data_IF_059343480317
#
_entry.id   IF_059343480317
#
_cell.length_a   1.000
_cell.length_b   1.000
_cell.length_c   1.000
_cell.angle_alpha   90.00
_cell.angle_beta   90.00
_cell.angle_gamma   90.00
#
_symmetry.space_group_name_H-M   'P 1'
#
loop_
_entity.id
_entity.type
_entity.pdbx_description
1 polymer ?
#
# COMPACT_ATOMS: atom_id res chain seq x y z
N UNK A 1 -7.04 -24.45 -5.29
CA UNK A 1 -7.09 -23.74 -4.01
C UNK A 1 -6.38 -24.60 -2.66
N UNK A 2 -5.60 -24.51 -2.82
CA UNK A 2 -4.96 -25.46 -1.26
C UNK A 2 -5.59 -24.75 -0.05
N UNK A 3 -6.45 -25.08 0.83
CA UNK A 3 -6.68 -25.01 2.40
C UNK A 3 -5.20 -25.10 2.78
N UNK A 4 -4.99 -23.62 3.47
CA UNK A 4 -4.14 -23.67 4.24
C UNK A 4 -4.06 -24.27 5.60
N UNK A 5 -3.78 -25.32 6.02
CA UNK A 5 -3.68 -25.91 7.29
C UNK A 5 -4.05 -25.00 8.33
N UNK A 6 -5.36 -25.11 8.57
CA UNK A 6 -5.99 -24.28 10.22
C UNK A 6 -5.76 -25.52 11.04
N UNK A 7 -4.30 -25.24 11.60
CA UNK A 7 -3.88 -25.92 12.94
C UNK A 7 -4.77 -25.17 13.80
N UNK A 8 -5.32 -25.93 14.77
CA UNK A 8 -6.47 -26.23 15.95
C UNK A 8 -5.86 -25.57 16.86
N UNK A 9 -5.87 -24.31 17.60
CA UNK A 9 -5.38 -24.09 18.90
C UNK A 9 -6.04 -24.00 19.77
N UNK A 10 -5.17 -24.48 21.27
CA UNK A 10 -5.91 -24.34 22.19
C UNK A 10 -5.92 -22.88 22.62
N UNK A 11 -7.13 -22.63 23.41
CA UNK A 11 -7.85 -21.16 23.69
C UNK A 11 -7.30 -21.42 25.00
N UNK A 12 -5.86 -20.75 25.38
CA UNK A 12 -5.42 -20.48 26.76
C UNK A 12 -6.08 -19.11 27.11
N UNK A 13 -7.41 -19.22 28.30
CA UNK A 13 -7.35 -18.03 28.46
C UNK A 13 -6.01 -16.65 29.20
N UNK A 14 -6.24 -15.62 28.78
CA UNK A 14 -5.69 -14.64 29.78
C UNK A 14 -4.95 -14.95 30.77
N UNK A 15 -3.18 -14.74 30.71
CA UNK A 15 -2.56 -15.62 32.88
C UNK A 15 -3.48 -13.98 33.26
N UNK A 16 -3.44 -13.62 34.39
CA UNK A 16 -4.16 -12.72 34.90
C UNK A 16 -2.62 -12.14 35.11
N UNK A 17 -2.15 -11.00 34.84
CA UNK A 17 -1.32 -10.12 35.99
C UNK A 17 -2.33 -9.59 37.15
N UNK A 18 -1.60 -10.10 38.40
CA UNK A 18 -2.22 -9.47 39.52
C UNK A 18 -2.58 -7.69 39.65
N UNK A 19 -4.08 -7.45 39.02
CA UNK A 19 -4.25 -6.45 39.01
C UNK A 19 -4.80 -5.65 40.68
N UNK A 20 -4.49 -4.03 40.83
CA UNK A 20 -4.77 -3.75 42.09
C UNK A 20 -5.40 -2.82 41.95
N UNK A 21 -6.00 -3.11 40.96
CA UNK A 21 -7.60 -1.60 40.66
C UNK A 21 -8.78 -2.63 39.28
N UNK A 22 -10.04 -2.34 40.03
CA UNK A 22 -11.57 -2.58 39.18
C UNK A 22 -11.22 -2.24 37.56
N UNK A 23 -10.08 -2.83 36.97
CA UNK A 23 -10.84 -2.67 35.70
C UNK A 23 -11.51 -4.29 35.58
N UNK A 24 -12.62 -4.33 34.78
CA UNK A 24 -12.95 -5.36 34.03
C UNK A 24 -11.98 -6.06 33.16
N UNK A 25 -11.09 -6.95 33.34
CA UNK A 25 -10.14 -7.52 32.17
C UNK A 25 -11.19 -8.68 31.90
N UNK A 26 -11.57 -8.61 30.45
CA UNK A 26 -12.22 -8.96 29.66
C UNK A 26 -11.28 -10.49 28.84
N UNK A 27 -12.02 -11.43 29.46
CA UNK A 27 -10.97 -12.79 29.32
C UNK A 27 -11.03 -13.31 27.52
N UNK A 28 -11.50 -12.44 26.81
CA UNK A 28 -11.77 -12.41 25.30
C UNK A 28 -10.50 -12.95 24.81
N UNK A 29 -10.59 -13.79 23.93
CA UNK A 29 -9.43 -14.01 23.04
C UNK A 29 -8.77 -12.82 22.17
N UNK A 30 -7.47 -12.38 22.37
CA UNK A 30 -7.35 -11.04 21.41
C UNK A 30 -6.85 -11.91 20.04
N UNK A 31 -7.65 -10.81 19.46
CA UNK A 31 -7.46 -11.43 17.85
C UNK A 31 -6.81 -10.02 17.12
N UNK A 32 -5.64 -10.33 16.78
CA UNK A 32 -4.61 -9.30 16.10
C UNK A 32 -5.07 -9.68 14.07
N UNK A 33 -5.51 -8.06 14.21
CA UNK A 33 -5.78 -7.44 12.61
C UNK A 33 -4.67 -7.25 12.06
N UNK A 34 -4.08 -7.46 11.23
CA UNK A 34 -3.01 -6.67 10.31
C UNK A 34 -3.53 -5.89 8.93
N UNK A 35 -3.13 -4.87 9.12
CA UNK A 35 -3.16 -4.00 7.54
C UNK A 35 -1.87 -4.10 6.69
N UNK A 36 -2.24 -4.63 5.28
CA UNK A 36 -0.95 -5.00 4.56
C UNK A 36 0.00 -3.45 4.39
N UNK A 37 -0.65 -2.38 4.84
CA UNK A 37 0.64 -1.11 4.74
C UNK A 37 0.65 -0.98 5.80
N UNK A 38 0.77 -1.71 6.95
CA UNK A 38 2.09 -2.48 8.32
C UNK A 38 3.04 -3.05 7.82
N UNK A 39 2.45 -4.14 7.11
CA UNK A 39 3.41 -5.50 6.67
C UNK A 39 4.37 -4.98 5.87
N UNK A 40 3.93 -4.04 4.34
CA UNK A 40 4.90 -3.07 3.60
C UNK A 40 5.72 -2.55 4.01
N UNK A 41 5.30 -1.31 5.34
CA UNK A 41 6.33 -0.85 5.89
C UNK A 41 7.83 -1.47 6.41
N UNK A 42 7.42 -2.71 7.42
CA UNK A 42 8.16 -3.82 8.02
C UNK A 42 9.30 -4.45 6.94
N UNK A 43 8.53 -4.67 6.02
CA UNK A 43 9.09 -5.00 4.58
C UNK A 43 10.06 -3.87 4.07
N UNK A 44 9.89 -3.02 3.91
CA UNK A 44 10.50 -1.80 3.53
C UNK A 44 11.70 -1.15 4.31
N UNK A 45 11.34 -1.65 6.06
CA UNK A 45 12.26 -1.11 6.94
C UNK A 45 13.30 -2.13 6.97
N UNK A 46 12.90 -3.25 6.46
CA UNK A 46 14.05 -4.36 6.67
C UNK A 46 14.71 -4.53 5.48
N UNK A 47 14.20 -4.19 4.04
CA UNK A 47 15.42 -3.98 2.94
C UNK A 47 16.02 -3.07 3.35
N UNK A 48 16.13 -1.38 4.02
CA UNK A 48 16.85 -0.38 4.06
C UNK A 48 17.94 -0.88 5.05
N UNK A 49 18.40 -1.60 5.32
CA UNK A 49 19.42 -2.17 6.42
C UNK A 49 20.85 -1.89 6.17
N UNK A 50 21.25 -1.31 6.76
CA UNK A 50 22.83 -0.30 6.42
C UNK A 50 23.39 -1.57 6.45
N UNK A 51 23.49 -2.64 6.93
CA UNK A 51 24.46 -3.70 7.43
C UNK A 51 24.07 -5.18 7.07
N UNK A 52 25.01 -5.74 6.17
CA UNK A 52 24.39 -7.43 5.90
C UNK A 52 24.94 -8.34 6.94
N UNK A 53 23.25 -9.01 6.99
CA UNK A 53 23.44 -10.08 8.29
C UNK A 53 24.97 -10.85 8.23
N UNK A 54 25.62 -10.23 9.48
CA UNK A 54 27.43 -11.19 9.88
C UNK A 54 26.89 -12.21 10.92
N UNK A 55 27.86 -13.35 10.82
CA UNK A 55 27.74 -14.23 11.79
C UNK A 55 27.38 -14.02 12.73
N UNK A 56 27.75 -12.73 13.41
CA UNK A 56 28.03 -12.04 14.90
C UNK A 56 27.08 -11.40 15.00
N UNK A 57 25.92 -10.94 14.16
CA UNK A 57 25.14 -9.53 14.77
C UNK A 57 23.65 -10.13 13.75
N UNK A 58 22.80 -10.44 14.75
CA UNK A 58 21.22 -10.75 14.62
C UNK A 58 21.19 -9.39 13.66
N UNK A 59 20.65 -9.87 12.47
CA UNK A 59 20.17 -9.39 11.78
C UNK A 59 18.66 -8.85 11.29
N UNK A 60 18.37 -8.78 12.95
CA UNK A 60 16.58 -8.53 13.22
C UNK A 60 16.45 -6.58 13.19
N UNK A 61 15.73 -6.53 12.44
CA UNK A 61 14.79 -4.87 12.71
C UNK A 61 13.93 -5.17 13.70
N UNK A 62 13.92 -4.08 14.24
CA UNK A 62 12.80 -3.69 15.38
C UNK A 62 12.15 -2.67 14.91
N UNK A 63 10.99 -2.16 15.56
CA UNK A 63 10.32 -0.97 15.40
C UNK A 63 8.95 -1.17 16.57
N UNK A 64 8.18 0.28 16.27
CA UNK A 64 7.11 0.09 17.49
C UNK A 64 5.53 -0.05 15.64
N UNK A 65 4.67 -1.03 16.61
CA UNK A 65 3.25 -0.63 15.90
C UNK A 65 2.26 0.20 16.53
N UNK A 66 1.35 0.60 15.42
CA UNK A 66 0.48 1.56 15.70
C UNK A 66 -0.51 1.72 15.19
N UNK A 67 -1.90 1.45 16.12
CA UNK A 67 -3.13 1.42 15.04
C UNK A 67 -4.23 1.79 16.24
N UNK A 68 -5.44 1.08 16.22
CA UNK A 68 -6.82 1.11 17.67
C UNK A 68 -7.06 -0.07 18.00
N UNK A 69 -7.32 -0.22 18.96
CA UNK A 69 -7.72 -1.01 19.74
C UNK A 69 -9.18 -1.03 20.10
N UNK A 70 -10.09 -2.08 19.79
CA UNK A 70 -11.89 -2.30 20.36
C UNK A 70 -11.87 -1.72 21.85
N UNK A 71 -13.04 -0.80 22.21
CA UNK A 71 -13.09 -0.86 23.60
C UNK A 71 -13.27 -1.82 24.29
N UNK A 72 -13.72 -2.74 23.72
CA UNK A 72 -13.96 -4.61 24.85
C UNK A 72 -12.37 -4.92 24.86
N UNK A 73 -11.55 -4.64 24.18
CA UNK A 73 -10.40 -4.31 24.11
C UNK A 73 -9.76 -6.49 23.72
N UNK A 74 -10.15 -7.07 23.14
CA UNK A 74 -10.51 -8.48 22.31
C UNK A 74 -10.07 -7.72 20.78
N UNK A 75 -10.17 -7.01 20.46
CA UNK A 75 -9.56 -6.84 18.78
C UNK A 75 -8.58 -5.88 18.59
N UNK A 76 -7.87 -5.97 17.76
CA UNK A 76 -6.05 -5.18 17.94
C UNK A 76 -6.20 -4.74 16.26
N UNK A 77 -6.41 -3.79 16.05
CA UNK A 77 -6.29 -3.38 14.40
C UNK A 77 -4.84 -2.44 14.27
N UNK A 78 -4.07 -3.25 13.87
CA UNK A 78 -2.45 -2.96 13.63
C UNK A 78 -2.95 -2.25 12.07
N UNK A 79 -2.83 -0.24 12.20
CA UNK A 79 -2.86 0.13 10.83
C UNK A 79 -1.56 0.34 10.14
N UNK A 80 -0.54 0.90 10.98
CA UNK A 80 0.77 1.45 11.01
C UNK A 80 1.98 0.79 11.56
N UNK A 81 3.21 1.09 10.89
CA UNK A 81 4.63 0.51 11.52
C UNK A 81 5.55 1.64 11.43
N UNK A 82 6.57 1.80 12.15
CA UNK A 82 7.72 2.59 12.37
C UNK A 82 8.96 1.84 12.91
N UNK A 83 9.83 2.11 11.69
CA UNK A 83 11.56 2.18 12.78
C UNK A 83 11.97 2.30 13.85
N UNK A 84 12.61 1.73 14.93
CA UNK A 84 12.88 2.47 16.09
C UNK A 84 14.53 2.20 15.99
N UNK A 85 15.74 2.92 15.99
CA UNK A 85 16.91 3.09 16.19
C UNK A 85 17.36 2.16 17.42
N UNK A 86 18.05 1.03 17.33
CA UNK A 86 17.94 0.32 17.92
C UNK A 86 20.12 -0.67 18.09
N UNK A 87 20.42 -0.68 19.14
CA UNK A 87 21.97 -1.10 18.95
C UNK A 87 21.42 -2.67 19.88
N UNK A 88 22.22 -3.54 19.11
CA UNK A 88 22.12 -4.79 19.91
C UNK A 88 23.48 -5.85 19.34
N UNK A 89 24.07 -5.54 20.91
CA UNK A 89 25.43 -6.17 21.03
C UNK A 89 25.03 -7.64 21.76
N UNK A 90 26.08 -8.70 21.56
CA UNK A 90 25.97 -10.01 22.35
C UNK A 90 25.28 -10.33 23.78
N UNK A 91 25.56 -9.43 24.65
CA UNK A 91 25.18 -8.84 26.11
C UNK A 91 24.13 -7.73 26.34
N UNK A 92 23.76 -6.91 25.55
CA UNK A 92 23.38 -5.92 25.78
C UNK A 92 21.96 -5.17 24.41
N UNK A 93 21.07 -5.04 24.68
CA UNK A 93 20.12 -4.42 23.87
C UNK A 93 19.31 -3.10 24.27
N UNK A 94 19.43 -2.15 23.51
CA UNK A 94 19.52 -0.83 23.85
C UNK A 94 18.21 -0.29 22.90
N UNK A 95 17.42 0.37 23.39
CA UNK A 95 15.90 0.81 21.98
C UNK A 95 15.91 2.07 22.25
N UNK A 96 15.79 3.70 21.40
CA UNK A 96 15.63 4.56 21.55
C UNK A 96 14.34 4.99 21.85
N UNK A 97 14.17 5.31 23.71
CA UNK A 97 13.17 5.48 23.84
C UNK A 97 12.49 7.14 23.48
N UNK A 98 13.89 8.27 23.48
CA UNK A 98 13.38 9.38 22.91
C UNK A 98 12.57 9.37 21.70
N UNK A 99 13.56 8.73 20.39
CA UNK A 99 13.03 9.17 19.27
C UNK A 99 11.80 7.78 19.24
N UNK A 100 11.35 7.12 19.90
CA UNK A 100 9.81 6.26 19.58
C UNK A 100 8.59 7.39 20.55
N UNK A 101 9.14 8.01 21.09
CA UNK A 101 7.94 8.97 22.08
C UNK A 101 8.10 10.30 21.01
N UNK A 102 8.62 10.67 20.25
CA UNK A 102 8.55 11.95 19.09
C UNK A 102 8.47 11.49 18.15
N UNK A 103 8.51 10.05 17.42
CA UNK A 103 7.59 9.79 16.76
C UNK A 103 6.17 9.35 16.43
N UNK A 104 6.03 8.41 17.60
CA UNK A 104 4.43 8.47 18.64
C UNK A 104 4.11 9.92 18.33
N UNK A 105 4.22 10.76 18.74
CA UNK A 105 3.72 12.37 19.03
C UNK A 105 3.10 12.75 17.86
N UNK A 106 4.57 12.49 16.80
CA UNK A 106 4.09 12.86 14.85
C UNK A 106 3.36 12.12 14.66
N UNK A 107 3.21 11.10 14.67
CA UNK A 107 1.96 9.80 14.32
C UNK A 107 0.53 10.25 14.37
N UNK A 108 0.43 10.95 16.41
CA UNK A 108 -0.49 10.69 16.54
C UNK A 108 -1.76 12.09 16.14
N UNK A 109 -0.30 13.15 15.91
CA UNK A 109 -0.88 14.59 15.23
C UNK A 109 -1.49 14.38 13.70
N UNK A 110 -0.77 12.99 13.11
CA UNK A 110 -2.42 12.90 11.86
C UNK A 110 -2.89 12.25 12.13
N UNK A 111 -2.85 11.09 12.87
CA UNK A 111 -3.99 10.09 13.46
C UNK A 111 -4.00 10.02 15.28
N UNK A 112 -4.92 11.16 15.31
CA UNK A 112 -5.36 11.25 17.05
C UNK A 112 -6.30 9.53 17.56
N UNK A 113 -7.04 9.07 16.43
CA UNK A 113 -7.48 7.85 16.90
C UNK A 113 -6.49 6.71 16.92
N UNK A 114 -5.15 6.73 16.95
CA UNK A 114 -4.46 5.55 17.31
C UNK A 114 -3.61 5.78 18.12
N UNK A 115 -3.46 4.50 18.46
CA UNK A 115 -2.20 4.33 19.58
C UNK A 115 -1.18 3.08 19.31
N UNK A 116 -0.41 3.16 20.47
CA UNK A 116 0.89 2.03 20.83
C UNK A 116 0.46 0.89 20.88
N UNK A 117 0.31 0.07 20.03
CA UNK A 117 -0.30 -1.66 20.41
C UNK A 117 0.64 -2.24 20.73
N UNK A 118 2.30 -2.01 20.50
CA UNK A 118 3.06 -2.87 20.54
C UNK A 118 4.44 -2.66 19.95
N UNK A 119 5.18 -3.79 19.61
CA UNK A 119 6.44 -3.79 18.41
C UNK A 119 6.61 -5.05 17.65
N UNK A 120 7.49 -4.87 16.29
CA UNK A 120 7.25 -5.94 15.19
C UNK A 120 9.03 -5.88 15.73
N UNK A 121 9.31 -7.29 14.77
CA UNK A 121 10.76 -7.81 14.44
C UNK A 121 10.32 -8.99 13.06
N UNK A 122 11.72 -8.70 12.82
CA UNK A 122 11.50 -9.58 11.51
C UNK A 122 12.48 -11.02 11.68
N UNK A 123 13.07 -11.30 12.63
CA UNK A 123 13.22 -12.45 13.51
C UNK A 123 12.18 -13.30 13.99
N UNK A 124 12.06 -14.61 13.78
CA UNK A 124 10.87 -15.10 14.25
C UNK A 124 11.64 -16.46 15.65
N UNK A 125 13.14 -15.85 15.81
CA UNK A 125 13.45 -16.58 17.15
C UNK A 125 13.38 -15.26 17.94
N UNK A 126 13.05 -16.06 19.19
CA UNK A 126 12.28 -15.96 20.18
C UNK A 126 13.68 -15.90 21.43
N UNK A 127 14.64 -14.48 21.36
CA UNK A 127 15.45 -14.69 22.30
C UNK A 127 15.20 -14.03 23.42
N UNK A 128 16.11 -14.33 24.71
CA UNK A 128 16.12 -13.50 25.67
C UNK A 128 16.24 -11.90 26.08
N UNK A 129 16.67 -11.61 25.22
CA UNK A 129 16.16 -10.12 24.56
C UNK A 129 15.39 -9.70 23.96
N UNK A 130 14.27 -10.53 23.44
CA UNK A 130 12.87 -10.31 23.16
C UNK A 130 12.26 -10.13 24.16
N UNK A 131 12.27 -10.84 25.55
CA UNK A 131 11.76 -10.64 26.76
C UNK A 131 11.71 -9.37 27.23
N UNK A 132 13.00 -8.46 27.29
CA UNK A 132 13.85 -7.37 27.95
C UNK A 132 12.68 -6.27 26.67
N UNK A 133 12.94 -6.42 25.95
CA UNK A 133 11.95 -5.51 24.84
C UNK A 133 10.31 -5.95 25.11
N UNK A 134 10.21 -6.49 25.05
CA UNK A 134 8.58 -6.73 25.53
C UNK A 134 8.26 -6.13 27.25
N UNK A 135 9.11 -6.64 28.06
CA UNK A 135 8.70 -5.64 29.09
C UNK A 135 8.97 -4.17 29.03
N UNK A 136 9.41 -3.36 28.32
CA UNK A 136 10.12 -1.99 28.05
C UNK A 136 9.11 -1.64 27.37
N UNK A 137 7.84 -2.32 26.29
CA UNK A 137 6.80 -2.05 25.49
C UNK A 137 5.60 -2.19 26.16
N UNK A 138 5.92 -3.05 27.47
CA UNK A 138 4.42 -3.21 28.17
C UNK A 138 4.69 -1.98 29.62
N UNK A 139 5.54 -1.49 29.56
CA UNK A 139 5.82 -0.55 30.90
C UNK A 139 4.78 0.52 31.00
N UNK A 140 4.68 0.92 32.24
CA UNK A 140 3.48 2.16 32.49
C UNK A 140 3.89 3.41 31.84
N UNK A 141 5.25 3.85 31.74
CA UNK A 141 5.59 4.95 31.06
C UNK A 141 6.11 5.44 29.62
N UNK A 142 6.45 4.22 29.06
CA UNK A 142 6.73 4.21 27.54
C UNK A 142 5.93 2.92 26.77
N UNK A 143 4.59 2.69 27.28
CA UNK A 143 4.32 1.51 26.21
C UNK A 143 2.63 1.58 26.42
N UNK A 144 2.29 -0.04 26.41
CA UNK A 144 0.72 0.32 25.94
C UNK A 144 -0.42 -0.04 26.99
N UNK A 145 0.20 0.04 28.38
CA UNK A 145 -0.38 0.07 29.90
C UNK A 145 -1.81 0.74 29.27
N UNK A 146 -3.03 0.39 30.17
CA UNK A 146 -2.76 -0.96 30.77
C UNK A 146 -3.08 -2.63 30.04
N UNK A 147 -3.15 -2.41 28.80
CA UNK A 147 -3.31 -3.61 27.39
C UNK A 147 -1.99 -4.15 27.32
N UNK A 148 -1.66 -5.33 27.10
CA UNK A 148 -0.77 -5.82 27.00
C UNK A 148 -0.31 -5.77 25.10
N UNK A 149 0.94 -5.49 25.31
CA UNK A 149 2.00 -5.10 24.43
C UNK A 149 2.14 -6.44 23.46
N UNK A 150 1.79 -6.20 22.29
CA UNK A 150 1.43 -7.21 21.25
C UNK A 150 2.90 -7.16 20.04
N UNK A 151 3.72 -8.26 20.30
CA UNK A 151 4.97 -8.64 19.58
C UNK A 151 4.42 -9.50 18.26
N UNK A 152 4.60 -8.82 16.82
CA UNK A 152 4.41 -9.21 15.62
C UNK A 152 6.02 -9.79 15.01
N UNK A 153 6.49 -10.98 15.25
CA UNK A 153 7.14 -11.62 14.03
C UNK A 153 6.99 -11.34 12.27
N UNK A 154 7.61 -11.16 11.66
CA UNK A 154 7.24 -10.99 9.92
C UNK A 154 8.53 -11.29 8.83
N UNK A 155 8.40 -12.63 8.59
CA UNK A 155 9.51 -13.32 7.85
C UNK A 155 9.75 -12.27 6.51
N UNK A 156 11.19 -12.22 6.11
CA UNK A 156 11.57 -11.42 5.70
C UNK A 156 12.29 -12.06 4.16
N UNK A 157 12.31 -13.07 4.18
CA UNK A 157 12.94 -14.24 3.18
C UNK A 157 12.28 -14.18 1.63
N UNK A 158 13.50 -13.68 0.81
CA UNK A 158 12.89 -12.76 -0.38
C UNK A 158 12.29 -14.01 -0.94
N UNK A 159 11.05 -13.83 -1.66
CA UNK A 159 10.11 -14.82 -2.40
C UNK A 159 9.30 -16.22 -2.05
N UNK A 160 9.70 -15.97 -0.73
CA UNK A 160 8.32 -16.82 0.93
C UNK A 160 7.41 -15.78 0.29
N UNK A 161 6.39 -16.96 0.66
CA UNK A 161 5.21 -16.21 1.61
C UNK A 161 5.50 -15.55 2.66
N UNK A 162 4.80 -14.70 2.68
CA UNK A 162 5.05 -14.01 3.97
C UNK A 162 4.06 -14.24 5.59
N UNK A 163 5.05 -14.95 6.40
CA UNK A 163 4.44 -15.74 7.23
C UNK A 163 4.70 -14.41 8.53
N UNK A 164 3.21 -14.64 9.04
CA UNK A 164 3.04 -13.32 10.54
C UNK A 164 2.73 -14.22 11.58
N UNK A 165 3.62 -14.01 12.64
CA UNK A 165 3.25 -14.86 13.63
C UNK A 165 2.93 -13.71 15.06
N UNK A 166 2.00 -13.72 15.26
CA UNK A 166 1.45 -12.25 16.58
C UNK A 166 1.20 -13.16 17.93
N UNK A 167 2.58 -12.60 18.93
CA UNK A 167 2.50 -12.92 20.24
C UNK A 167 1.71 -12.14 21.34
N UNK A 168 1.78 -12.12 22.42
CA UNK A 168 1.56 -11.53 23.42
C UNK A 168 2.21 -12.22 24.75
N UNK A 169 2.94 -11.52 26.05
CA UNK A 169 3.54 -11.69 26.94
C UNK A 169 3.02 -12.26 27.96
N UNK A 170 3.01 -12.90 29.06
CA UNK A 170 2.48 -13.38 30.56
C UNK A 170 3.66 -13.44 30.94
N UNK A 171 3.84 -12.84 32.13
CA UNK A 171 4.39 -13.11 33.03
C UNK A 171 5.00 -14.14 33.83
N UNK A 172 5.92 -14.70 33.85
CA UNK A 172 6.14 -16.08 33.98
C UNK A 172 7.62 -16.05 35.25
N UNK A 173 6.79 -15.84 36.17
CA UNK A 173 7.69 -15.74 37.57
C UNK A 173 7.63 -16.38 38.86
N UNK A 174 8.51 -17.11 39.19
CA UNK A 174 8.45 -17.91 40.68
C UNK A 174 8.63 -16.65 41.63
N UNK A 175 9.67 -15.83 41.47
CA UNK A 175 10.22 -14.44 42.16
C UNK A 175 9.76 -13.25 41.59
N UNK A 176 9.55 -12.35 42.18
CA UNK A 176 9.26 -10.88 42.37
C UNK A 176 9.98 -10.38 41.23
N UNK A 177 11.59 -10.15 41.80
CA UNK A 177 12.59 -9.42 41.00
C UNK A 177 12.98 -10.22 39.09
N UNK A 178 13.37 -11.55 39.45
CA UNK A 178 12.97 -11.95 37.94
C UNK A 178 11.96 -12.06 36.99
N UNK A 179 10.58 -11.76 37.56
CA UNK A 179 9.80 -11.16 36.94
C UNK A 179 9.48 -10.53 36.15
N UNK A 180 10.52 -9.23 36.04
CA UNK A 180 10.98 -8.07 35.03
C UNK A 180 11.86 -8.79 33.99
N UNK A 181 12.70 -9.61 33.96
CA UNK A 181 13.70 -10.63 32.72
C UNK A 181 12.88 -11.38 32.08
N UNK A 182 11.98 -12.13 32.49
CA UNK A 182 11.58 -13.48 31.91
C UNK A 182 9.45 -13.23 31.42
N UNK A 183 9.87 -13.07 30.28
CA UNK A 183 7.93 -13.53 29.91
C UNK A 183 7.83 -14.72 29.16
N UNK A 184 6.70 -15.16 28.91
CA UNK A 184 6.34 -15.94 28.04
C UNK A 184 5.40 -15.39 26.80
N UNK A 185 6.14 -16.21 25.79
CA UNK A 185 5.25 -15.46 24.86
C UNK A 185 4.16 -16.39 24.37
N UNK A 186 3.26 -15.82 24.03
CA UNK A 186 1.68 -16.90 24.00
C UNK A 186 1.10 -15.97 22.32
N UNK A 187 1.07 -17.10 21.54
CA UNK A 187 0.68 -16.88 20.23
C UNK A 187 -0.61 -16.46 20.15
N UNK A 188 -1.17 -15.55 19.70
CA UNK A 188 -2.37 -14.92 19.65
C UNK A 188 -2.77 -15.66 18.00
N UNK A 189 -4.32 -15.63 17.79
CA UNK A 189 -4.86 -15.60 16.18
C UNK A 189 -5.08 -14.37 15.67
N UNK A 190 -4.05 -14.36 14.41
CA UNK A 190 -3.82 -12.71 13.58
C UNK A 190 -4.78 -13.12 12.42
N UNK A 191 -5.19 -12.16 11.57
CA UNK A 191 -5.56 -12.32 10.44
C UNK A 191 -5.12 -11.02 9.57
N UNK A 192 -5.08 -11.34 8.21
CA UNK A 192 -4.55 -9.89 7.55
C UNK A 192 -6.01 -9.62 6.58
N UNK A 193 -5.97 -8.33 7.46
CA UNK A 193 -7.37 -7.48 6.88
C UNK A 193 -7.20 -6.16 6.26
N UNK A 194 -8.00 -6.39 5.32
CA UNK A 194 -7.64 -5.30 4.15
C UNK A 194 -9.23 -4.56 3.98
N UNK A 195 -8.43 -3.10 3.83
CA UNK A 195 -10.03 -2.18 3.43
C UNK A 195 -10.36 -2.37 2.03
N UNK A 196 -11.15 -1.54 1.23
CA UNK A 196 -11.37 -1.88 0.44
C UNK A 196 -10.89 -1.20 -0.71
N UNK A 197 -10.51 0.19 -0.55
CA UNK A 197 -9.81 1.18 -1.09
C UNK A 197 -8.00 0.07 -1.44
N UNK A 198 -7.56 -0.44 -0.18
CA UNK A 198 -6.57 -1.32 0.11
C UNK A 198 -6.22 -2.63 -0.70
N UNK A 199 -7.52 -2.95 -1.34
CA UNK A 199 -7.64 -4.22 -1.20
C UNK A 199 -7.64 -3.63 -3.19
N UNK A 200 -8.62 -2.82 -3.36
CA UNK A 200 -8.09 -2.51 -5.13
C UNK A 200 -6.94 -1.85 -5.49
N UNK A 201 -6.27 -1.38 -4.61
CA UNK A 201 -4.57 -1.10 -4.84
C UNK A 201 -3.49 -2.54 -4.69
N UNK A 202 -3.56 -2.96 -3.95
CA UNK A 202 -2.83 -4.57 -3.80
C UNK A 202 -3.29 -5.40 -5.21
N UNK A 203 -4.58 -5.44 -5.97
CA UNK A 203 -5.25 -6.06 -6.96
C UNK A 203 -3.90 -5.22 -8.35
N UNK A 204 -4.10 -4.23 -8.15
CA UNK A 204 -3.11 -3.04 -9.26
C UNK A 204 -1.86 -3.25 -8.91
N UNK A 205 -1.19 -3.61 -7.52
CA UNK A 205 0.52 -4.02 -7.54
C UNK A 205 0.98 -5.08 -7.99
N UNK A 206 -0.37 -5.78 -7.62
CA UNK A 206 -0.56 -7.53 -8.13
C UNK A 206 0.24 -7.53 -9.73
N UNK A 207 -0.89 -6.87 -10.13
CA UNK A 207 -0.63 -7.00 -11.63
C UNK A 207 0.23 -6.35 -12.52
N UNK A 208 1.25 -5.39 -11.49
CA UNK A 208 2.64 -5.01 -12.00
C UNK A 208 3.72 -5.85 -11.43
N UNK A 209 3.45 -7.34 -10.92
CA UNK A 209 4.71 -8.07 -10.05
C UNK A 209 5.64 -8.62 -11.50
N UNK A 210 4.52 -8.98 -12.37
CA UNK A 210 5.34 -9.86 -13.40
C UNK A 210 5.45 -8.86 -14.78
N UNK A 211 5.35 -7.57 -15.13
CA UNK A 211 5.58 -6.68 -15.83
C UNK A 211 7.21 -6.42 -15.81
N UNK A 212 8.13 -6.43 -16.80
CA UNK A 212 9.55 -5.89 -16.61
C UNK A 212 10.07 -4.85 -16.10
N UNK A 213 8.92 -3.63 -16.92
CA UNK A 213 9.33 -2.33 -16.48
C UNK A 213 8.72 -2.26 -14.85
N UNK A 214 8.11 -2.83 -13.98
CA UNK A 214 6.94 -3.30 -12.89
C UNK A 214 6.30 -2.08 -12.68
N UNK A 215 5.56 -1.62 -13.58
CA UNK A 215 4.69 -0.47 -13.90
C UNK A 215 3.09 -1.20 -14.37
N UNK A 216 2.46 -0.55 -13.90
CA UNK A 216 0.87 -0.86 -13.71
C UNK A 216 0.28 0.23 -14.28
N UNK A 217 -0.28 0.32 -15.40
CA UNK A 217 -1.32 1.24 -15.70
C UNK A 217 -2.26 1.85 -14.92
N UNK A 218 -3.15 2.80 -14.50
CA UNK A 218 -4.66 3.30 -13.82
C UNK A 218 -5.50 2.60 -14.99
N UNK A 219 -6.24 1.41 -14.37
CA UNK A 219 -7.43 0.70 -15.06
C UNK A 219 -8.32 2.08 -16.13
N UNK A 220 -8.68 2.14 -16.83
CA UNK A 220 -10.21 2.92 -17.14
C UNK A 220 -10.98 2.70 -16.31
N UNK A 221 -12.17 2.94 -16.34
CA UNK A 221 -13.59 2.58 -14.91
C UNK A 221 -14.24 1.30 -15.48
N UNK A 222 -14.09 0.93 -17.10
CA UNK A 222 -14.98 0.05 -18.10
C UNK A 222 -14.08 -0.81 -18.01
N UNK A 223 -12.93 -1.27 -17.90
CA UNK A 223 -12.21 -2.24 -18.08
C UNK A 223 -12.02 -2.92 -16.56
N UNK A 224 -12.08 -1.77 -15.54
CA UNK A 224 -12.23 -2.42 -14.12
C UNK A 224 -13.96 -3.37 -14.02
N UNK A 225 -14.70 -2.54 -14.42
CA UNK A 225 -16.07 -2.84 -14.77
C UNK A 225 -15.76 -4.62 -15.29
N UNK A 226 -15.14 -4.92 -16.69
CA UNK A 226 -15.02 -5.75 -17.36
C UNK A 226 -14.12 -6.90 -16.23
N UNK A 227 -13.18 -6.52 -15.85
CA UNK A 227 -12.61 -7.57 -15.00
C UNK A 227 -13.41 -8.07 -13.55
N UNK A 228 -13.80 -7.20 -12.84
CA UNK A 228 -14.82 -7.53 -12.03
C UNK A 228 -16.64 -8.14 -12.36
N UNK A 229 -16.52 -8.18 -13.78
CA UNK A 229 -17.77 -8.77 -14.57
C UNK A 229 -17.40 -10.23 -14.61
N UNK A 230 -16.13 -9.93 -15.39
CA UNK A 230 -15.26 -11.93 -15.36
C UNK A 230 -14.84 -12.56 -14.13
N UNK A 231 -14.48 -11.32 -12.96
CA UNK A 231 -14.43 -12.42 -11.38
C UNK A 231 -15.86 -12.62 -10.97
N UNK A 232 -16.70 -11.99 -11.10
CA UNK A 232 -18.42 -12.24 -10.69
C UNK A 232 -18.18 -13.85 -11.79
N UNK A 233 -18.55 -14.11 -12.81
CA UNK A 233 -18.39 -15.23 -13.62
C UNK A 233 -17.66 -16.26 -13.20
N UNK A 234 -16.59 -15.96 -13.05
CA UNK A 234 -15.53 -17.29 -12.30
C UNK A 234 -16.15 -17.49 -10.39
N UNK A 235 -16.35 -16.72 -9.54
CA UNK A 235 -17.15 -16.76 -8.84
C UNK A 235 -18.54 -17.84 -8.34
N UNK A 236 -19.51 -17.19 -9.86
CA UNK A 236 -20.46 -18.36 -10.06
C UNK A 236 -20.58 -19.17 -10.53
N UNK A 237 -19.34 -19.28 -11.40
CA UNK A 237 -18.85 -20.99 -12.06
C UNK A 237 -18.53 -21.71 -10.84
N UNK A 238 -17.41 -20.95 -9.74
CA UNK A 238 -17.23 -21.94 -8.91
C UNK A 238 -18.58 -22.36 -8.20
N UNK A 239 -18.88 -21.61 -8.01
CA UNK A 239 -20.77 -21.76 -6.83
C UNK A 239 -20.92 -23.18 -7.98
N UNK A 240 -21.52 -23.17 -9.07
CA UNK A 240 -22.20 -23.90 -9.65
C UNK A 240 -21.21 -25.29 -9.84
N UNK A 241 -19.94 -25.08 -10.26
CA UNK A 241 -19.35 -26.83 -9.99
C UNK A 241 -19.52 -27.26 -8.53
N UNK A 242 -19.36 -26.46 -7.29
CA UNK A 242 -19.88 -27.04 -6.17
C UNK A 242 -20.91 -27.63 -6.08
N UNK A 243 -22.19 -26.54 -6.28
CA UNK A 243 -23.29 -27.13 -6.23
C UNK A 243 -23.78 -28.30 -6.76
N UNK A 244 -22.89 -28.68 -8.22
CA UNK A 244 -22.91 -29.93 -8.94
C UNK A 244 -22.71 -30.86 -8.59
N UNK A 245 -20.94 -30.74 -7.87
CA UNK A 245 -20.45 -31.88 -7.27
C UNK A 245 -21.50 -32.45 -5.72
N UNK A 246 -22.32 -31.68 -5.55
CA UNK A 246 -23.06 -31.92 -3.94
C UNK A 246 -24.12 -33.04 -5.01
N UNK A 247 -24.89 -32.39 -5.93
CA UNK A 247 -26.13 -33.45 -6.72
C UNK A 247 -25.62 -34.28 -7.47
N UNK A 248 -24.20 -34.56 -7.56
CA UNK A 248 -23.81 -35.79 -8.04
C UNK A 248 -22.79 -37.03 -7.10
N UNK A 249 -23.16 -36.45 -6.04
CA UNK A 249 -23.04 -37.04 -4.88
C UNK A 249 -21.93 -37.23 -4.24
N UNK A 250 -20.54 -36.89 -5.32
CA UNK A 250 -19.38 -36.52 -5.03
C UNK A 250 -18.29 -35.85 -3.46
N UNK A 251 -19.41 -34.61 -3.26
CA UNK A 251 -18.86 -34.33 -1.70
C UNK A 251 -20.34 -34.04 -0.86
N UNK A 252 -19.70 -33.74 0.45
CA UNK A 252 -20.51 -33.99 1.62
C UNK A 252 -21.60 -32.36 1.35
N UNK A 253 -22.94 -32.12 1.21
CA UNK A 253 -23.53 -31.00 1.27
C UNK A 253 -23.02 -30.06 2.86
N UNK A 254 -23.05 -28.79 2.70
CA UNK A 254 -23.11 -28.12 4.39
C UNK A 254 -23.99 -27.27 4.35
N UNK A 255 -24.83 -27.46 4.60
CA UNK A 255 -26.40 -26.89 4.99
C UNK A 255 -26.54 -25.68 5.19
N UNK A 256 -25.49 -25.09 6.05
CA UNK A 256 -25.39 -23.53 6.55
C UNK A 256 -25.13 -22.93 5.46
N UNK A 257 -24.20 -23.37 4.39
CA UNK A 257 -24.07 -22.54 3.50
C UNK A 257 -24.77 -22.98 1.84
N UNK A 258 -25.90 -24.08 2.19
CA UNK A 258 -27.13 -24.39 1.08
C UNK A 258 -27.50 -23.42 1.79
N UNK A 259 -28.09 -22.69 2.77
CA UNK A 259 -29.22 -21.74 3.61
C UNK A 259 -28.74 -20.61 3.14
N UNK A 260 -27.46 -20.33 2.93
CA UNK A 260 -26.86 -19.06 2.87
C UNK A 260 -27.39 -18.77 0.93
N UNK A 261 -26.93 -19.71 0.36
CA UNK A 261 -26.69 -19.52 -1.01
C UNK A 261 -28.48 -19.31 -2.13
N UNK A 262 -29.08 -20.29 -1.03
CA UNK A 262 -30.81 -20.05 -1.41
C UNK A 262 -31.03 -18.30 -0.73
N UNK A 263 -30.72 -17.92 0.19
CA UNK A 263 -30.73 -16.67 0.87
C UNK A 263 -30.28 -15.28 -0.09
N UNK A 264 -29.01 -15.63 -0.73
CA UNK A 264 -28.54 -14.98 -1.77
C UNK A 264 -28.99 -14.84 -2.97
N UNK A 265 -29.74 -15.66 -3.65
CA UNK A 265 -30.60 -16.08 -4.89
C UNK A 265 -32.13 -15.89 -4.76
N UNK A 266 -32.44 -15.59 -3.37
CA UNK A 266 -34.03 -14.93 -3.62
C UNK A 266 -33.86 -13.19 -3.31
N UNK A 267 -32.38 -12.90 -3.26
CA UNK A 267 -32.29 -11.52 -3.05
C UNK A 267 -32.09 -10.82 -4.74
N UNK A 268 -32.06 -12.05 -5.53
CA UNK A 268 -32.23 -11.99 -6.91
C UNK A 268 -33.21 -11.17 -7.44
N UNK A 269 -32.90 -9.36 -7.99
CA UNK A 269 -33.58 -8.44 -8.63
C UNK A 269 -35.41 -9.42 -9.60
N UNK A 270 -36.03 -9.06 -9.47
CA UNK A 270 -36.85 -10.04 -9.97
C UNK A 270 -37.80 -8.76 -10.44
N UNK A 271 -36.85 -8.43 -11.21
CA UNK A 271 -37.60 -6.92 -12.47
C UNK A 271 -37.73 -7.83 -13.84
N UNK A 272 -39.02 -7.41 -14.50
CA UNK A 272 -39.66 -7.95 -15.98
C UNK A 272 -38.09 -7.00 -16.94
N UNK A 273 -38.03 -7.73 -17.71
CA UNK A 273 -36.91 -7.33 -18.11
C UNK A 273 -37.15 -6.32 -19.37
N UNK A 274 -38.21 -5.90 -19.46
CA UNK A 274 -38.82 -5.06 -20.36
C UNK A 274 -39.21 -3.55 -19.54
N UNK A 275 -38.78 -3.67 -18.62
CA UNK A 275 -38.61 -2.31 -17.65
C UNK A 275 -37.36 -1.67 -17.71
N UNK A 276 -36.49 -3.04 -17.37
CA UNK A 276 -35.14 -2.54 -17.70
C UNK A 276 -34.79 -2.02 -18.32
N UNK A 277 -34.84 -2.17 -19.85
CA UNK A 277 -34.72 -2.25 -21.13
C UNK A 277 -35.21 -0.56 -20.88
N UNK A 278 -36.41 -0.69 -20.93
CA UNK A 278 -36.90 1.22 -21.16
C UNK A 278 -35.94 2.26 -19.91
N UNK A 279 -35.79 1.61 -18.85
CA UNK A 279 -35.28 2.41 -17.72
C UNK A 279 -33.50 2.75 -17.86
N UNK A 280 -33.04 1.59 -19.22
CA UNK A 280 -31.14 1.82 -19.20
C UNK A 280 -31.58 2.79 -20.40
N UNK A 281 -32.52 2.50 -21.81
CA UNK A 281 -32.37 3.30 -22.54
C UNK A 281 -32.79 5.25 -22.06
N UNK A 282 -33.20 5.35 -21.58
CA UNK A 282 -33.66 6.53 -21.23
C UNK A 282 -32.85 7.46 -20.25
N UNK A 283 -31.85 6.10 -19.32
CA UNK A 283 -30.72 6.71 -18.43
C UNK A 283 -29.51 6.96 -19.72
N UNK A 284 -29.25 6.40 -20.49
CA UNK A 284 -28.37 6.14 -21.43
C UNK A 284 -29.04 7.76 -22.39
N UNK A 285 -30.00 7.79 -23.01
CA UNK A 285 -30.35 9.02 -23.59
C UNK A 285 -29.81 10.20 -22.90
N UNK A 286 -30.33 10.10 -21.57
CA UNK A 286 -29.51 11.59 -20.41
C UNK A 286 -28.42 11.90 -20.62
N UNK A 287 -27.46 10.55 -20.29
CA UNK A 287 -25.94 10.47 -20.47
C UNK A 287 -25.72 10.92 -21.96
N UNK A 288 -26.14 10.64 -22.82
CA UNK A 288 -25.63 11.01 -24.17
C UNK A 288 -26.01 12.49 -24.47
N UNK A 289 -27.08 13.14 -23.93
CA UNK A 289 -27.74 14.43 -23.91
C UNK A 289 -26.53 15.42 -23.43
N UNK A 290 -25.90 15.12 -21.96
CA UNK A 290 -25.14 15.88 -20.94
C UNK A 290 -23.50 15.32 -22.08
N UNK A 291 -23.44 14.50 -22.33
CA UNK A 291 -21.79 14.30 -23.28
C UNK A 291 -21.68 15.20 -24.80
N UNK A 292 -23.00 15.15 -25.29
CA UNK A 292 -23.20 15.77 -26.49
C UNK A 292 -23.02 17.35 -25.82
N UNK A 293 -23.91 18.23 -25.36
CA UNK A 293 -23.80 19.12 -24.81
C UNK A 293 -22.47 19.70 -24.51
N UNK A 294 -21.59 19.06 -23.87
CA UNK A 294 -20.35 18.98 -22.82
C UNK A 294 -19.25 19.00 -24.05
N UNK A 295 -19.45 18.02 -25.02
CA UNK A 295 -18.55 18.49 -26.16
C UNK A 295 -19.04 19.79 -26.87
N UNK A 296 -20.07 19.75 -27.19
CA UNK A 296 -20.55 21.08 -28.11
C UNK A 296 -19.86 22.58 -27.07
N UNK A 297 -20.18 22.17 -26.25
CA UNK A 297 -19.41 23.15 -25.45
C UNK A 297 -17.47 23.31 -25.33
N UNK A 298 -17.10 22.26 -25.31
CA UNK A 298 -15.63 22.02 -25.59
C UNK A 298 -15.06 22.77 -27.38
N UNK A 299 -15.76 22.12 -28.34
CA UNK A 299 -15.52 22.67 -29.42
C UNK A 299 -16.21 23.86 -29.72
N UNK A 300 -17.09 24.61 -29.11
CA UNK A 300 -17.22 26.40 -29.15
C UNK A 300 -16.25 26.93 -28.04
N UNK A 301 -15.38 26.90 -27.16
CA UNK A 301 -14.04 27.20 -26.58
C UNK A 301 -13.07 26.71 -27.63
N UNK A 302 -12.85 25.56 -27.98
CA UNK A 302 -11.59 25.09 -29.53
C UNK A 302 -11.80 26.82 -30.46
N UNK A 303 -13.02 26.62 -30.79
CA UNK A 303 -13.13 27.44 -31.86
C UNK A 303 -12.84 29.11 -31.67
N UNK A 304 -13.69 29.79 -30.66
CA UNK A 304 -12.98 30.41 -29.80
C UNK A 304 -11.89 31.17 -29.59
N UNK A 305 -10.64 30.14 -28.72
CA UNK A 305 -9.42 30.27 -28.74
C UNK A 305 -8.98 30.84 -30.11
N UNK A 306 -9.70 29.51 -31.13
CA UNK A 306 -9.00 29.83 -32.51
C UNK A 306 -9.37 31.00 -32.91
N UNK A 307 -10.19 31.44 -33.03
CA UNK A 307 -11.18 32.96 -33.38
C UNK A 307 -10.05 33.65 -32.61
N UNK A 308 -9.99 33.96 -31.60
CA UNK A 308 -9.32 35.09 -30.64
C UNK A 308 -7.54 35.41 -31.23
N UNK A 309 -6.99 34.11 -31.35
CA UNK A 309 -6.09 34.03 -31.87
C UNK A 309 -5.78 34.70 -33.28
N UNK A 310 -6.72 34.25 -34.36
CA UNK A 310 -6.82 34.56 -35.81
C UNK A 310 -6.92 35.73 -35.62
N UNK A 311 -7.54 36.43 -35.00
CA UNK A 311 -8.24 37.78 -35.44
C UNK A 311 -6.71 38.37 -34.58
N UNK A 312 -5.75 38.21 -33.73
CA UNK A 312 -4.07 39.23 -33.57
C UNK A 312 -3.84 38.31 -35.00
N UNK A 313 -3.37 37.74 -35.64
CA UNK A 313 -2.82 37.31 -36.70
C UNK A 313 -3.15 37.88 -38.21
N UNK A 314 -5.01 38.25 -37.68
CA UNK A 314 -5.31 39.29 -39.36
C UNK A 314 -5.05 41.08 -39.11
N UNK A 315 -4.96 41.08 -38.26
CA UNK A 315 -4.62 42.84 -37.31
C UNK A 315 -3.11 43.24 -37.91
N UNK A 316 -1.87 41.74 -38.12
CA UNK A 316 -0.91 42.78 -38.34
C UNK A 316 -0.79 42.55 -39.84
N UNK A 317 -1.49 42.27 -40.54
CA UNK A 317 -1.22 42.15 -41.93
C UNK A 317 -2.01 43.17 -42.77
N UNK A 318 -3.23 44.54 -42.37
CA UNK A 318 -3.87 45.46 -42.77
C UNK A 318 -2.55 46.68 -43.13
N UNK A 319 -1.86 46.81 -42.36
CA UNK A 319 -1.16 47.99 -42.27
C UNK A 319 -0.17 48.50 -42.85
N UNK A 320 0.03 47.80 -44.54
CA UNK A 320 1.36 47.90 -45.04
C UNK A 320 1.09 47.64 -46.74
N UNK A 321 -0.04 48.53 -47.17
CA UNK A 321 -0.03 49.22 -48.42
C UNK A 321 -0.65 50.37 -48.90
N UNK A 322 0.00 51.22 -48.84
CA UNK A 322 0.03 52.83 -49.54
C UNK A 322 0.53 53.32 -48.84
N UNK A 323 1.64 53.76 -49.68
CA UNK A 323 2.57 54.83 -50.39
C UNK A 323 4.22 54.98 -50.41
N UNK A 324 4.66 54.52 -52.05
CA UNK A 324 5.66 54.96 -52.34
C UNK A 324 5.68 56.69 -52.73
N UNK A 325 6.52 57.16 -52.33
CA UNK A 325 7.49 58.71 -53.25
C UNK A 325 8.03 59.45 -52.01
N UNK A 326 9.17 59.81 -52.56
CA UNK A 326 10.01 60.89 -51.76
C UNK A 326 11.33 60.59 -51.77
N UNK A 327 12.27 60.04 -52.05
CA UNK A 327 14.02 59.98 -51.83
C UNK A 327 14.79 61.88 -51.97
N UNK A 328 15.43 61.63 -50.71
CA UNK A 328 16.52 62.58 -51.09
C UNK A 328 17.24 62.92 -49.79
N UNK A 329 18.32 62.14 -49.66
CA UNK A 329 19.90 62.99 -49.20
C UNK A 329 19.85 63.69 -48.52
N UNK A 330 20.65 64.09 -47.72
CA UNK A 330 22.46 63.41 -47.57
C UNK A 330 23.09 63.60 -46.73
N UNK A 331 24.57 62.69 -46.64
CA UNK A 331 25.75 62.74 -45.01
C UNK A 331 25.27 63.30 -43.89
N UNK A 332 25.92 62.74 -42.66
CA UNK A 332 27.95 61.97 -42.87
C UNK A 332 28.43 62.91 -41.90
N UNK A 333 28.63 62.02 -40.97
CA UNK A 333 29.88 61.78 -40.18
C UNK A 333 29.48 61.55 -38.65
N UNK A 334 30.20 61.17 -37.59
CA UNK A 334 31.36 60.42 -37.45
C UNK A 334 31.53 59.58 -36.29
N UNK A 335 32.23 58.55 -36.41
CA UNK A 335 33.50 57.67 -35.46
C UNK A 335 32.59 56.33 -34.37
N UNK A 336 32.89 55.62 -33.79
CA UNK A 336 34.37 55.55 -33.76
C UNK A 336 34.67 54.05 -33.32
N UNK A 337 35.35 52.86 -33.92
CA UNK A 337 36.14 51.53 -33.14
C UNK A 337 35.48 51.52 -31.60
N UNK A 338 35.26 49.74 -31.43
CA UNK A 338 36.24 48.98 -32.21
C UNK A 338 36.93 48.15 -30.85
N UNK A 339 36.30 46.82 -30.59
CA UNK A 339 36.88 45.80 -29.79
C UNK A 339 36.01 45.84 -28.50
N UNK A 340 35.84 44.55 -27.37
CA UNK A 340 36.97 43.01 -27.69
C UNK A 340 36.09 42.09 -27.42
N UNK A 341 36.18 41.03 -27.35
CA UNK A 341 36.50 39.56 -26.76
C UNK A 341 36.20 39.85 -25.49
N UNK A 342 35.67 38.09 -24.84
CA UNK A 342 36.14 36.50 -25.55
C UNK A 342 35.22 36.10 -24.86
N UNK A 343 35.07 34.72 -25.80
CA UNK A 343 36.34 34.06 -26.05
C UNK A 343 37.09 33.06 -25.02
N UNK A 344 36.51 31.50 -25.12
CA UNK A 344 37.45 30.26 -24.98
C UNK A 344 36.37 29.18 -25.50
N UNK A 345 36.43 28.53 -26.80
CA UNK A 345 37.55 28.21 -26.97
C UNK A 345 37.86 26.41 -26.72
N UNK A 346 37.86 25.18 -27.44
CA UNK A 346 37.57 24.99 -28.82
C UNK A 346 36.85 23.85 -28.82
N UNK A 347 37.03 23.01 -29.71
CA UNK A 347 37.74 23.18 -31.08
C UNK A 347 38.76 22.02 -31.76
N UNK A 348 38.28 21.13 -32.38
CA UNK A 348 39.07 20.45 -32.95
C UNK A 348 37.68 19.24 -33.52
N UNK A 349 37.52 18.77 -34.76
CA UNK A 349 38.39 18.13 -35.85
C UNK A 349 38.76 16.88 -35.85
N UNK A 350 37.55 16.21 -37.18
CA UNK A 350 37.49 14.68 -37.55
C UNK A 350 36.15 14.23 -37.99
N UNK A 351 36.60 14.88 -39.27
CA UNK A 351 36.54 13.95 -40.09
C UNK A 351 35.63 12.21 -40.29
N UNK A 352 34.18 12.43 -40.86
CA UNK A 352 33.68 11.01 -41.87
C UNK A 352 34.86 10.18 -41.99
N UNK A 353 34.76 8.91 -41.29
CA UNK A 353 34.31 7.69 -42.03
C UNK A 353 33.15 7.13 -41.93
N UNK A 354 31.95 6.81 -42.92
CA UNK A 354 31.25 5.87 -42.64
C UNK A 354 32.03 4.48 -43.05
N UNK A 355 31.00 3.53 -42.95
CA UNK A 355 31.40 2.28 -43.93
C UNK A 355 32.31 1.10 -42.97
N UNK A 356 32.32 -0.19 -43.31
CA UNK A 356 30.99 -0.74 -43.53
C UNK A 356 30.25 -2.13 -42.54
N UNK A 357 29.03 -2.42 -43.10
CA UNK A 357 28.40 -3.31 -43.12
C UNK A 357 29.54 -5.06 -43.16
N UNK A 358 29.37 -5.95 -42.93
CA UNK A 358 29.01 -7.46 -43.17
C UNK A 358 29.95 -8.21 -42.46
N UNK A 359 29.41 -9.42 -42.54
CA UNK A 359 27.84 -10.18 -43.12
C UNK A 359 27.67 -11.24 -42.76
N UNK A 360 26.33 -11.65 -42.02
CA UNK A 360 25.51 -12.97 -41.91
C UNK A 360 26.57 -13.81 -42.74
N UNK A 361 26.68 -15.43 -42.17
CA UNK A 361 26.48 -16.59 -42.54
C UNK A 361 26.73 -17.58 -41.44
N UNK A 362 26.54 -18.60 -41.88
CA UNK A 362 25.09 -19.65 -42.13
C UNK A 362 24.60 -20.73 -40.87
N UNK A 363 23.49 -21.05 -40.86
CA UNK A 363 23.09 -22.30 -40.24
C UNK A 363 23.47 -23.60 -40.55
N UNK A 364 23.94 -24.70 -39.84
CA UNK A 364 23.88 -26.00 -39.95
C UNK A 364 22.84 -26.74 -38.47
#
# INVERSE_FOLDING_TARGET
MAAADTESFLHLSRPLAPTALNYQSTIAPLAVNVQPQAILSILDHAVRRDQPATPSTSSRVIGALVGSRSEDGSDVSVTSAFAIPHTENEDQVEVDVEYQKNMLALHLKANPRDALLGWYTTSHELNSFSALIQNFFASPETGTYPHPAVHLTVSTDPGADVQLKAYISAPVAVNAERAAESCLFIQVPHKVAYNDAERNALDLLSSAKDAEDRSAPIITDVESLTRSMESTLDLLERVSTYVSDIVDEEEDGNNALGQYLMGALSLAPKVDPLSIEADFNNHIQDVLMVSYLANSIRTQIDLSQRLATAVLATGEATDKDGEKGGERGERGERGGRGGKRGGRGGGRGGREQREPREPREPTE
#
